data_IF_609817927138
#
_entry.id   IF_609817927138
#
_cell.length_a   1.000
_cell.length_b   1.000
_cell.length_c   1.000
_cell.angle_alpha   90.00
_cell.angle_beta   90.00
_cell.angle_gamma   90.00
#
_symmetry.space_group_name_H-M   'P 1'
#
loop_
_entity.id
_entity.type
_entity.pdbx_description
1 polymer ?
#
# COMPACT_ATOMS: atom_id res chain seq x y z
N UNK A 1 11.00 -27.01 3.54
CA UNK A 1 12.58 -26.05 4.10
C UNK A 1 12.56 -25.02 3.24
N UNK A 2 13.30 -23.93 3.94
CA UNK A 2 13.11 -22.83 3.41
C UNK A 2 14.90 -22.97 2.86
N UNK A 3 14.98 -22.08 1.63
CA UNK A 3 16.89 -21.74 1.15
C UNK A 3 16.95 -21.40 2.37
N UNK A 4 18.50 -21.30 1.79
CA UNK A 4 19.30 -20.61 3.08
C UNK A 4 19.30 -18.81 2.52
N UNK A 5 18.69 -18.44 1.49
CA UNK A 5 18.51 -17.17 0.91
C UNK A 5 17.25 -16.87 1.61
N UNK A 6 16.57 -17.59 1.59
CA UNK A 6 15.20 -17.04 2.18
C UNK A 6 15.51 -17.05 3.80
N UNK A 7 16.32 -18.28 4.73
CA UNK A 7 16.15 -17.68 5.89
C UNK A 7 17.36 -16.70 6.08
N UNK A 8 18.19 -16.14 5.09
CA UNK A 8 19.36 -15.31 5.64
C UNK A 8 18.33 -13.56 5.10
N UNK A 9 17.43 -13.87 4.28
CA UNK A 9 16.62 -13.10 4.59
C UNK A 9 15.21 -12.62 5.53
N UNK A 10 14.94 -13.65 6.00
CA UNK A 10 13.92 -13.94 7.05
C UNK A 10 14.80 -13.02 8.38
N UNK A 11 16.37 -13.66 8.30
CA UNK A 11 17.13 -12.82 9.73
C UNK A 11 17.39 -11.29 9.48
N UNK A 12 17.52 -10.53 7.83
CA UNK A 12 17.67 -9.83 7.68
C UNK A 12 16.64 -8.37 8.17
N UNK A 13 15.38 -9.03 7.88
CA UNK A 13 13.98 -8.56 7.76
C UNK A 13 13.30 -8.59 8.95
N UNK A 14 13.76 -9.83 10.20
CA UNK A 14 12.96 -10.11 11.29
C UNK A 14 13.62 -8.46 12.43
N UNK A 15 14.71 -8.32 11.99
CA UNK A 15 15.24 -6.78 13.14
C UNK A 15 14.72 -5.94 12.17
N UNK A 16 13.96 -5.55 11.35
CA UNK A 16 13.72 -4.21 10.61
C UNK A 16 12.15 -4.62 11.15
N UNK A 17 11.47 -5.66 11.13
CA UNK A 17 10.03 -5.81 11.41
C UNK A 17 9.83 -5.38 12.91
N UNK A 18 10.80 -5.98 13.75
CA UNK A 18 10.70 -5.56 14.88
C UNK A 18 10.72 -4.10 15.57
N UNK A 19 11.29 -3.38 14.60
CA UNK A 19 11.62 -1.64 14.83
C UNK A 19 10.32 -1.42 13.91
N UNK A 20 9.78 -1.89 12.80
CA UNK A 20 8.71 -1.45 12.47
C UNK A 20 7.50 -1.35 13.84
N UNK A 21 7.78 -3.03 14.26
CA UNK A 21 6.27 -3.14 14.90
C UNK A 21 6.45 -2.62 16.35
N UNK A 22 7.49 -2.07 16.69
CA UNK A 22 7.36 -0.92 17.88
C UNK A 22 6.88 0.50 17.63
N UNK A 23 7.69 0.74 16.50
CA UNK A 23 6.80 2.02 15.58
C UNK A 23 5.00 2.29 15.76
N UNK A 24 4.50 1.09 15.08
CA UNK A 24 3.18 0.77 15.03
C UNK A 24 2.07 1.36 15.69
N UNK A 25 2.75 0.77 17.64
CA UNK A 25 2.01 0.32 18.46
C UNK A 25 1.81 1.15 19.20
N UNK A 26 2.46 2.58 19.81
CA UNK A 26 2.61 3.87 20.54
C UNK A 26 2.52 4.95 19.67
N UNK A 27 0.71 5.12 19.21
CA UNK A 27 1.17 6.40 18.43
C UNK A 27 1.27 7.92 18.91
N UNK A 28 0.28 7.71 20.38
CA UNK A 28 0.11 8.52 21.51
C UNK A 28 1.91 8.99 22.14
N UNK A 29 2.63 7.88 21.28
CA UNK A 29 4.54 8.22 21.91
C UNK A 29 5.15 8.95 20.90
N UNK A 30 4.74 8.27 20.06
CA UNK A 30 5.76 8.98 18.68
C UNK A 30 6.01 10.07 18.38
N UNK A 31 7.15 10.54 18.36
CA UNK A 31 7.65 11.77 18.09
C UNK A 31 7.97 11.79 16.62
N UNK A 32 7.00 13.03 15.97
CA UNK A 32 6.76 12.96 14.57
C UNK A 32 8.11 13.45 13.98
N UNK A 33 9.42 13.12 14.41
CA UNK A 33 10.44 13.23 13.99
C UNK A 33 11.16 12.01 13.67
N UNK A 34 11.03 11.05 14.45
CA UNK A 34 10.58 9.51 14.35
C UNK A 34 9.97 8.49 12.77
N UNK A 35 8.54 9.21 13.06
CA UNK A 35 7.60 9.06 11.69
C UNK A 35 8.49 9.79 10.43
N UNK A 36 8.67 10.95 10.64
CA UNK A 36 9.76 11.38 9.44
C UNK A 36 10.85 10.79 9.23
N UNK A 37 11.43 10.37 9.83
CA UNK A 37 12.69 9.60 9.56
C UNK A 37 12.74 7.98 8.89
N UNK A 38 11.38 7.28 9.63
CA UNK A 38 11.12 5.83 9.09
C UNK A 38 10.63 6.56 7.26
N UNK A 39 9.74 7.19 7.10
CA UNK A 39 9.56 7.79 5.93
C UNK A 39 10.43 8.23 4.75
N UNK A 40 11.41 8.80 5.61
CA UNK A 40 12.47 8.68 4.52
C UNK A 40 13.54 7.60 4.57
N UNK A 41 13.71 6.64 5.19
CA UNK A 41 14.28 5.53 5.35
C UNK A 41 13.51 4.45 4.83
N UNK A 42 12.18 4.59 4.43
CA UNK A 42 11.18 3.41 3.25
C UNK A 42 11.33 4.81 1.91
N UNK A 43 11.65 5.42 1.51
CA UNK A 43 12.11 6.04 0.30
C UNK A 43 13.44 5.91 -0.09
N UNK A 44 14.28 5.79 0.83
CA UNK A 44 16.13 5.51 0.27
C UNK A 44 16.07 4.46 -0.04
N UNK A 45 15.08 2.72 0.58
CA UNK A 45 14.80 1.83 0.40
C UNK A 45 14.23 1.49 -0.87
N UNK A 46 13.87 2.07 -1.60
CA UNK A 46 12.34 2.17 -2.64
C UNK A 46 13.63 2.95 -3.53
N UNK A 47 14.92 3.55 -3.46
CA UNK A 47 15.52 3.91 -4.46
C UNK A 47 16.69 3.19 -5.05
N UNK A 48 16.94 2.59 -4.04
CA UNK A 48 18.15 1.72 -4.06
C UNK A 48 17.53 0.32 -4.37
N UNK A 49 16.47 -0.21 -4.47
CA UNK A 49 15.93 -1.19 -5.10
C UNK A 49 16.07 -1.16 -6.61
N UNK A 50 16.23 -2.25 -7.50
CA UNK A 50 16.85 -2.36 -8.57
C UNK A 50 14.10 -2.49 -9.24
N UNK A 51 14.61 -1.66 -10.41
CA UNK A 51 13.48 -1.49 -10.81
C UNK A 51 13.13 -2.54 -12.21
N UNK A 52 12.17 -2.71 -12.41
CA UNK A 52 11.82 -3.25 -13.88
C UNK A 52 12.23 -2.20 -15.32
N UNK A 53 12.97 -3.18 -15.96
CA UNK A 53 13.95 -2.47 -17.44
C UNK A 53 12.84 -1.78 -18.18
N UNK A 54 12.84 -0.88 -18.67
CA UNK A 54 11.96 -0.03 -19.47
C UNK A 54 10.77 0.74 -18.78
N UNK A 55 10.94 0.43 -17.42
CA UNK A 55 9.65 1.21 -16.53
C UNK A 55 9.91 2.34 -16.90
N UNK A 56 8.55 3.02 -16.76
CA UNK A 56 8.69 4.49 -16.65
C UNK A 56 7.31 4.95 -15.50
N UNK A 57 7.09 6.21 -14.94
CA UNK A 57 6.23 7.03 -13.82
C UNK A 57 6.18 8.60 -14.65
N UNK A 58 5.45 8.04 -14.78
CA UNK A 58 4.41 10.00 -14.85
C UNK A 58 3.63 10.66 -13.58
N UNK A 59 4.02 11.38 -13.09
CA UNK A 59 3.24 12.55 -11.62
C UNK A 59 2.00 12.97 -12.60
N UNK A 60 1.08 13.05 -11.90
CA UNK A 60 -0.42 13.34 -11.64
C UNK A 60 -1.10 13.94 -10.48
N UNK A 61 -1.91 14.42 -10.84
CA UNK A 61 -2.86 14.62 -9.29
C UNK A 61 -4.44 14.53 -10.39
N UNK A 62 -4.63 13.87 -9.45
CA UNK A 62 -5.89 13.09 -9.85
C UNK A 62 -6.96 13.12 -8.27
N UNK A 63 -7.81 13.78 -8.65
CA UNK A 63 -9.06 14.00 -7.47
C UNK A 63 -8.35 15.32 -6.58
N UNK A 64 -7.61 15.69 -7.01
CA UNK A 64 -6.72 16.72 -5.37
C UNK A 64 -5.49 15.57 -4.88
N UNK A 65 -5.09 14.04 -5.55
CA UNK A 65 -4.38 13.71 -4.99
C UNK A 65 -2.97 13.35 -5.81
N UNK A 66 -1.74 13.65 -4.91
CA UNK A 66 -1.12 13.33 -5.94
C UNK A 66 -0.94 11.89 -6.34
N UNK A 67 -0.72 11.56 -7.49
CA UNK A 67 -0.52 10.18 -7.78
C UNK A 67 0.27 9.64 -8.94
N UNK A 68 1.22 8.46 -8.73
CA UNK A 68 2.08 8.17 -10.08
C UNK A 68 1.88 7.17 -10.67
N UNK A 69 1.46 7.48 -12.14
CA UNK A 69 1.12 6.50 -13.25
C UNK A 69 2.53 5.75 -13.70
N UNK A 70 2.13 4.45 -13.54
CA UNK A 70 3.64 3.60 -13.74
C UNK A 70 3.36 2.77 -14.96
N UNK A 71 4.01 2.61 -16.10
CA UNK A 71 4.22 2.11 -17.05
C UNK A 71 5.40 1.45 -17.40
N UNK A 72 4.95 -0.14 -18.35
CA UNK A 72 5.99 -0.85 -18.92
C UNK A 72 5.94 -0.92 -20.27
N UNK A 73 6.63 -1.31 -20.88
CA UNK A 73 6.65 -1.79 -22.41
C UNK A 73 5.75 -2.79 -22.67
N UNK A 74 5.34 -3.20 -21.73
CA UNK A 74 3.81 -4.44 -22.29
C UNK A 74 2.44 -4.10 -21.15
N UNK A 75 2.76 -2.29 -20.89
CA UNK A 75 1.56 -2.11 -20.29
C UNK A 75 0.77 -1.97 -21.26
N UNK A 76 -0.88 -2.53 -20.26
CA UNK A 76 -2.23 -2.40 -21.20
C UNK A 76 -3.00 -1.31 -21.02
N UNK A 77 -3.01 -0.05 -21.51
CA UNK A 77 -3.77 1.24 -21.34
C UNK A 77 -5.06 0.70 -21.31
N UNK A 78 -5.79 -0.15 -20.89
CA UNK A 78 -6.99 -0.27 -21.15
C UNK A 78 -7.20 -1.63 -19.41
N UNK A 79 -6.23 -1.63 -18.96
CA UNK A 79 -6.25 -2.31 -17.80
C UNK A 79 -5.62 -1.73 -17.19
N UNK A 80 -6.30 -1.29 -15.73
CA UNK A 80 -6.15 -0.48 -14.97
C UNK A 80 -6.01 -0.70 -12.92
N UNK A 81 -4.72 -0.63 -12.75
CA UNK A 81 -4.49 -1.11 -10.90
C UNK A 81 -4.08 0.37 -10.46
N UNK A 82 -5.43 0.60 -9.50
CA UNK A 82 -4.58 1.27 -8.58
C UNK A 82 -4.82 0.77 -7.54
N UNK A 83 -3.26 0.74 -7.06
CA UNK A 83 -2.98 0.03 -6.14
C UNK A 83 -2.60 1.49 -4.78
N UNK A 84 -2.95 0.71 -3.42
CA UNK A 84 -2.96 1.39 -2.21
C UNK A 84 -1.23 0.59 -1.57
N UNK A 85 -1.07 1.18 -1.50
CA UNK A 85 0.48 1.03 -0.82
C UNK A 85 0.12 0.67 0.85
N UNK A 86 0.79 -0.32 1.65
CA UNK A 86 0.93 -0.87 2.86
C UNK A 86 1.84 0.88 3.78
N UNK A 87 2.02 -0.07 4.82
CA UNK A 87 2.90 0.41 5.92
C UNK A 87 2.09 1.44 7.18
N UNK A 88 1.19 0.69 7.79
CA UNK A 88 0.17 0.70 8.78
C UNK A 88 -0.53 2.22 8.41
N UNK A 89 -1.21 2.96 7.67
CA UNK A 89 -1.51 4.40 7.71
C UNK A 89 -0.45 5.19 7.96
N UNK A 90 0.93 4.92 8.31
CA UNK A 90 2.18 5.87 8.95
C UNK A 90 2.80 5.99 8.08
N UNK A 91 3.39 5.28 7.05
CA UNK A 91 4.72 5.07 6.30
C UNK A 91 4.00 4.63 4.78
N UNK A 92 5.13 4.51 4.09
CA UNK A 92 5.05 4.29 2.17
C UNK A 92 4.44 5.72 1.86
N UNK A 93 4.65 5.43 0.43
CA UNK A 93 4.86 6.71 -0.49
C UNK A 93 4.59 6.13 -1.76
N UNK A 94 4.61 6.06 -3.17
CA UNK A 94 5.26 6.31 -4.56
C UNK A 94 6.57 5.92 -4.76
N UNK A 95 7.30 6.65 -3.93
CA UNK A 95 8.81 6.46 -4.01
C UNK A 95 9.43 5.25 -3.48
N UNK A 96 8.78 4.93 -2.44
CA UNK A 96 9.21 3.67 -1.60
C UNK A 96 8.86 2.55 -2.41
N UNK A 97 7.52 2.24 -3.05
CA UNK A 97 6.83 1.38 -3.90
C UNK A 97 7.10 1.20 -5.41
N UNK A 98 7.63 2.02 -6.09
CA UNK A 98 7.90 2.08 -7.25
C UNK A 98 8.59 1.06 -7.95
N UNK A 99 9.86 0.67 -7.30
CA UNK A 99 10.48 -0.44 -8.03
C UNK A 99 9.65 -1.54 -7.96
N UNK A 100 9.09 -2.17 -6.83
CA UNK A 100 8.07 -3.27 -6.64
C UNK A 100 7.37 -3.13 -7.97
N UNK A 101 6.44 -1.79 -7.79
CA UNK A 101 5.23 -1.86 -8.75
C UNK A 101 5.90 -1.91 -10.29
N UNK A 102 7.06 -1.58 -10.34
CA UNK A 102 7.32 -1.92 -11.81
C UNK A 102 7.26 -3.01 -12.39
N UNK A 103 7.61 -3.62 -11.51
CA UNK A 103 8.34 -5.55 -11.75
C UNK A 103 6.42 -6.02 -11.57
N UNK A 104 5.71 -5.43 -11.00
CA UNK A 104 4.61 -6.09 -10.99
C UNK A 104 3.49 -5.51 -12.59
N UNK A 105 3.44 -4.41 -12.99
CA UNK A 105 3.34 -3.79 -14.17
C UNK A 105 3.79 -4.66 -15.26
N UNK A 106 5.43 -5.17 -15.24
CA UNK A 106 5.63 -5.96 -16.18
C UNK A 106 4.87 -7.17 -15.85
N UNK A 107 4.90 -8.51 -14.99
CA UNK A 107 4.38 -9.20 -14.76
C UNK A 107 3.18 -9.62 -15.28
N UNK A 108 2.11 -8.33 -14.90
CA UNK A 108 0.28 -8.40 -15.27
C UNK A 108 0.18 -7.76 -16.50
N UNK A 109 0.84 -6.47 -17.03
CA UNK A 109 0.45 -6.00 -18.42
C UNK A 109 0.05 -4.73 -17.92
N UNK A 110 -0.22 -5.09 -16.52
CA UNK A 110 -1.06 -3.30 -15.84
C UNK A 110 -0.51 -2.31 -16.22
N UNK A 111 -1.49 -1.01 -16.37
CA UNK A 111 -1.38 0.66 -15.94
C UNK A 111 -1.12 0.74 -14.68
N UNK A 112 -0.65 1.26 -13.79
CA UNK A 112 -0.59 1.05 -12.34
C UNK A 112 -0.49 2.48 -12.17
N UNK A 113 -1.60 3.28 -11.24
CA UNK A 113 -1.72 4.01 -10.76
C UNK A 113 -1.47 3.90 -8.84
N UNK A 114 -0.66 4.99 -8.14
CA UNK A 114 -0.13 4.62 -6.51
C UNK A 114 -0.56 6.31 -6.41
N UNK A 115 -1.41 6.17 -5.22
CA UNK A 115 -1.65 7.79 -4.71
C UNK A 115 -0.99 7.58 -3.35
N UNK A 116 -0.34 8.87 -3.71
CA UNK A 116 0.23 9.16 -2.20
C UNK A 116 -0.75 10.32 -1.23
N UNK A 117 -1.53 9.07 -0.98
CA UNK A 117 -3.19 9.17 -0.77
C UNK A 117 -1.63 9.52 1.17
N UNK A 118 -3.05 10.46 1.97
CA UNK A 118 -2.48 11.40 3.39
C UNK A 118 -2.19 9.87 4.30
N UNK A 119 -1.24 10.41 5.47
CA UNK A 119 -1.13 9.20 6.42
C UNK A 119 -1.10 9.78 7.74
N UNK A 120 -1.33 8.86 8.76
CA UNK A 120 -1.34 9.37 10.05
C UNK A 120 0.13 9.53 10.85
N UNK A 121 0.54 10.35 11.68
CA UNK A 121 -0.87 10.45 12.66
C UNK A 121 -0.73 12.49 12.07
N UNK A 122 -0.44 12.84 11.11
CA UNK A 122 -0.73 14.14 10.35
C UNK A 122 -2.37 14.41 10.02
N UNK A 123 -2.55 13.25 9.25
CA UNK A 123 -4.29 12.98 9.03
C UNK A 123 -4.99 11.85 9.13
N UNK A 124 -5.84 11.37 10.27
CA UNK A 124 -7.26 10.44 10.65
C UNK A 124 -7.46 9.74 10.17
N UNK A 125 -8.25 8.70 10.25
CA UNK A 125 -9.15 8.01 9.79
C UNK A 125 -10.52 9.02 9.78
N UNK A 126 -11.14 9.43 8.14
CA UNK A 126 -11.75 8.98 7.18
C UNK A 126 -10.68 9.24 6.38
N UNK A 127 -9.69 10.24 6.47
CA UNK A 127 -8.75 10.50 5.85
C UNK A 127 -8.08 10.19 4.15
N UNK A 128 -7.69 8.70 4.34
CA UNK A 128 -6.98 8.14 3.59
C UNK A 128 -8.22 7.76 2.66
N UNK A 129 -9.46 7.30 3.24
CA UNK A 129 -10.07 6.30 2.73
C UNK A 129 -10.98 7.10 1.68
N UNK A 130 -11.27 8.19 2.03
CA UNK A 130 -11.26 9.99 1.28
C UNK A 130 -10.47 10.25 -0.12
N UNK A 131 -9.07 9.76 -0.05
CA UNK A 131 -8.44 10.05 -0.63
C UNK A 131 -8.39 9.05 -1.58
N UNK A 132 -8.67 7.41 -1.50
CA UNK A 132 -8.44 6.48 -2.48
C UNK A 132 -9.97 6.42 -3.00
N UNK A 133 -11.24 7.35 -2.68
CA UNK A 133 -12.72 7.29 -3.44
C UNK A 133 -12.19 8.10 -4.16
N UNK A 134 -11.68 9.54 -3.99
CA UNK A 134 -11.40 10.43 -4.91
C UNK A 134 -10.62 9.98 -6.08
N UNK A 135 -9.32 9.78 -6.01
CA UNK A 135 -8.44 9.10 -7.18
C UNK A 135 -9.32 7.89 -8.06
N UNK A 136 -9.92 7.13 -7.00
CA UNK A 136 -11.01 6.14 -8.22
C UNK A 136 -11.93 7.36 -8.97
N UNK A 137 -12.70 7.44 -8.61
CA UNK A 137 -13.41 8.61 -9.02
C UNK A 137 -12.49 9.88 -10.34
N UNK A 138 -11.71 10.04 -10.07
CA UNK A 138 -10.89 11.13 -10.93
C UNK A 138 -10.32 10.35 -12.28
N UNK A 139 -10.01 8.38 -11.88
CA UNK A 139 -9.66 8.04 -12.94
C UNK A 139 -10.69 7.95 -14.02
N UNK A 140 -11.92 7.75 -13.42
CA UNK A 140 -13.16 7.72 -14.19
C UNK A 140 -13.97 9.17 -14.87
N UNK A 141 -13.84 10.00 -13.77
CA UNK A 141 -14.51 11.70 -14.09
C UNK A 141 -13.50 11.97 -15.36
N UNK A 142 -11.90 12.06 -14.78
CA UNK A 142 -10.54 13.14 -15.74
C UNK A 142 -9.80 12.33 -16.39
N UNK A 143 -9.52 10.72 -16.52
CA UNK A 143 -9.11 10.20 -17.33
C UNK A 143 -10.26 9.09 -18.41
N UNK A 144 -11.20 9.13 -17.96
CA UNK A 144 -12.44 8.42 -18.84
C UNK A 144 -12.20 7.36 -18.59
N UNK A 145 -11.68 6.95 -17.33
CA UNK A 145 -11.14 4.96 -17.53
C UNK A 145 -12.96 4.50 -17.15
N UNK A 146 -13.38 3.42 -17.81
CA UNK A 146 -14.81 2.83 -17.18
C UNK A 146 -14.46 2.22 -15.66
N UNK A 147 -15.07 1.89 -14.85
CA UNK A 147 -15.25 0.64 -13.50
C UNK A 147 -14.56 -0.25 -13.89
N UNK A 148 -14.94 -0.77 -15.28
CA UNK A 148 -14.12 -2.10 -15.50
C UNK A 148 -13.40 -2.61 -16.02
N UNK A 149 -12.34 -1.58 -16.42
CA UNK A 149 -11.21 -1.51 -16.36
C UNK A 149 -10.24 -1.49 -15.75
N UNK A 150 -11.22 -0.62 -14.02
CA UNK A 150 -10.24 -0.58 -12.38
C UNK A 150 -10.21 -1.69 -11.86
N UNK A 151 -9.26 -2.27 -11.69
CA UNK A 151 -8.52 -3.09 -10.45
C UNK A 151 -8.49 -2.63 -9.24
N UNK A 152 -8.41 -2.71 -7.71
CA UNK A 152 -7.94 -2.38 -6.84
C UNK A 152 -7.02 -3.29 -6.30
N UNK A 153 -5.63 -2.66 -5.89
CA UNK A 153 -5.22 -3.95 -4.95
C UNK A 153 -4.31 -3.07 -4.27
N UNK A 154 -3.86 -3.96 -3.21
CA UNK A 154 -2.94 -3.29 -2.11
C UNK A 154 -2.56 -4.26 -1.21
N UNK A 155 -1.24 -3.84 -0.49
CA UNK A 155 -0.77 -5.10 0.57
C UNK A 155 -0.63 -4.40 1.86
N UNK A 156 -1.37 -5.33 3.17
CA UNK A 156 -1.03 -4.84 4.30
C UNK A 156 -1.90 -4.00 5.16
N UNK A 157 -1.77 -2.91 5.00
CA UNK A 157 -3.17 -1.75 5.60
C UNK A 157 -3.05 -1.12 4.10
N UNK A 158 -2.79 -1.03 3.06
CA UNK A 158 -3.24 -0.85 1.54
C UNK A 158 -3.96 -2.21 1.04
N UNK A 159 -4.08 -3.21 1.06
CA UNK A 159 -5.26 -4.07 1.05
C UNK A 159 -6.16 -3.81 1.71
N UNK A 160 -6.20 -3.55 3.30
CA UNK A 160 -7.29 -3.03 4.14
C UNK A 160 -7.83 -1.88 3.22
N UNK A 161 -7.22 -0.70 3.08
CA UNK A 161 -7.86 0.52 2.36
C UNK A 161 -8.14 0.23 0.57
N UNK A 162 -7.86 -0.88 0.16
CA UNK A 162 -8.78 -1.31 -0.89
C UNK A 162 -10.23 -2.37 -1.13
N UNK A 163 -10.32 -2.60 0.66
CA UNK A 163 -10.93 -3.32 1.04
C UNK A 163 -12.43 -2.24 1.38
N UNK A 164 -12.26 -1.76 2.66
CA UNK A 164 -12.92 -0.30 2.50
C UNK A 164 -13.28 0.67 1.98
N UNK A 165 -12.45 1.17 1.18
CA UNK A 165 -13.11 2.55 -0.37
C UNK A 165 -13.50 1.38 -1.37
N UNK A 166 -13.66 0.08 -1.43
CA UNK A 166 -15.00 -0.63 -2.26
C UNK A 166 -16.20 -0.61 -1.16
N UNK A 167 -16.14 -0.76 -0.06
CA UNK A 167 -17.22 -0.91 0.46
C UNK A 167 -17.99 0.48 0.98
N UNK A 168 -17.00 1.76 0.80
CA UNK A 168 -17.23 2.96 0.56
C UNK A 168 -17.85 3.42 -0.29
N UNK A 169 -17.69 2.91 -1.74
CA UNK A 169 -18.42 3.41 -2.91
C UNK A 169 -19.63 2.89 -2.79
N UNK A 170 -19.58 1.58 -2.36
CA UNK A 170 -20.85 0.76 -2.64
C UNK A 170 -22.46 1.21 -1.62
N UNK A 171 -21.60 1.93 -0.02
CA UNK A 171 -22.34 2.27 0.79
C UNK A 171 -23.15 3.27 -0.13
N UNK A 172 -22.26 4.25 -0.82
CA UNK A 172 -22.36 5.72 -2.05
C UNK A 172 -23.84 5.26 -3.03
N UNK A 173 -23.45 4.08 -2.83
CA UNK A 173 -24.39 3.70 -4.36
C UNK A 173 -23.24 4.29 -5.36
N UNK A 174 -22.09 4.19 -5.26
CA UNK A 174 -20.90 4.51 -6.59
C UNK A 174 -20.92 3.39 -7.49
N UNK A 175 -20.40 3.87 -8.76
CA UNK A 175 -19.58 2.33 -9.67
C UNK A 175 -18.76 1.58 -8.61
N UNK A 176 -18.29 0.42 -8.81
CA UNK A 176 -17.60 -0.78 -8.51
C UNK A 176 -16.44 -0.85 -9.33
N UNK A 177 -15.28 -0.79 -8.67
CA UNK A 177 -14.03 -1.66 -9.40
C UNK A 177 -14.09 -2.89 -10.17
N UNK A 178 -13.69 -3.33 -10.86
CA UNK A 178 -13.90 -4.77 -11.77
C UNK A 178 -13.34 -6.19 -10.52
N UNK A 179 -12.10 -5.54 -9.77
CA UNK A 179 -11.88 -6.59 -8.76
C UNK A 179 -11.09 -6.18 -8.01
N UNK A 180 -10.96 -6.77 -7.49
CA UNK A 180 -10.04 -6.34 -6.06
C UNK A 180 -9.20 -7.60 -5.15
N UNK A 181 -7.68 -7.39 -5.10
CA UNK A 181 -6.98 -8.51 -4.90
C UNK A 181 -6.04 -7.98 -3.44
N UNK A 182 -5.66 -8.46 -2.41
CA UNK A 182 -4.83 -8.29 -1.58
C UNK A 182 -4.29 -9.21 -1.13
N UNK A 183 -2.91 -8.47 -0.74
CA UNK A 183 -1.48 -9.13 -0.31
C UNK A 183 -1.49 -9.00 0.99
N UNK A 184 -1.79 -9.77 1.50
CA UNK A 184 -1.61 -10.04 3.46
C UNK A 184 -2.11 -8.70 4.04
N UNK A 185 -3.48 -8.85 3.65
CA UNK A 185 -4.26 -7.61 4.29
C UNK A 185 -4.57 -7.29 5.69
N UNK A 186 -4.09 -6.39 6.30
CA UNK A 186 -4.45 -5.97 7.76
C UNK A 186 -6.10 -6.00 7.32
N UNK A 187 -7.03 -6.74 7.71
CA UNK A 187 -8.48 -7.27 7.44
C UNK A 187 -9.12 -6.73 8.71
N UNK A 188 -8.56 -6.96 9.93
CA UNK A 188 -9.08 -6.90 10.41
C UNK A 188 -8.48 -5.89 11.82
N UNK A 189 -8.44 -4.38 11.64
CA UNK A 189 -7.96 -3.43 12.66
C UNK A 189 -8.18 -3.77 13.84
N UNK A 190 -9.36 -4.10 14.51
CA UNK A 190 -9.67 -4.34 15.61
C UNK A 190 -8.86 -5.15 16.30
N UNK A 191 -8.32 -6.12 15.34
CA UNK A 191 -7.32 -7.28 16.37
C UNK A 191 -8.58 -8.51 17.22
N UNK A 192 -9.53 -8.65 16.58
CA UNK A 192 -10.29 -9.54 17.56
C UNK A 192 -10.11 -11.07 16.69
N UNK A 193 -9.37 -11.56 15.61
CA UNK A 193 -9.17 -12.51 15.77
C UNK A 193 -8.07 -13.53 16.69
N UNK A 194 -8.51 -14.52 16.74
CA UNK A 194 -7.60 -15.46 17.53
C UNK A 194 -6.19 -15.77 17.18
N UNK A 195 -5.52 -15.04 16.18
CA UNK A 195 -4.08 -14.91 15.91
C UNK A 195 -3.70 -13.96 17.14
N UNK A 196 -4.41 -13.21 17.34
CA UNK A 196 -3.36 -11.55 17.92
C UNK A 196 -3.50 -11.97 19.52
N UNK A 197 -4.08 -13.78 20.13
CA UNK A 197 -3.66 -14.00 21.37
C UNK A 197 -2.15 -14.32 21.86
N UNK A 198 -1.83 -14.00 22.87
CA UNK A 198 -0.45 -13.61 23.82
C UNK A 198 0.57 -14.74 22.87
N UNK A 199 -0.24 -16.09 22.65
CA UNK A 199 0.82 -17.64 22.29
C UNK A 199 0.72 -17.06 20.83
N UNK A 200 0.42 -16.68 19.36
CA UNK A 200 0.73 -16.53 18.65
C UNK A 200 1.37 -15.19 18.29
N UNK A 201 1.01 -14.55 18.61
CA UNK A 201 1.51 -12.76 18.79
C UNK A 201 3.06 -13.32 19.08
N UNK A 202 3.40 -13.69 19.91
CA UNK A 202 4.73 -14.04 20.38
C UNK A 202 5.21 -14.69 19.34
N UNK A 203 5.09 -15.09 18.33
CA UNK A 203 5.34 -15.58 16.91
C UNK A 203 5.69 -14.99 16.35
N UNK A 204 4.34 -14.10 15.78
CA UNK A 204 4.89 -12.60 14.76
C UNK A 204 5.80 -12.35 14.43
N UNK A 205 6.69 -11.85 13.65
CA UNK A 205 7.64 -10.96 13.50
C UNK A 205 7.62 -9.58 13.22
N UNK A 206 6.29 -9.16 12.80
CA UNK A 206 5.56 -7.99 12.45
C UNK A 206 5.07 -7.10 13.71
N UNK A 207 4.51 -8.01 14.60
CA UNK A 207 2.94 -7.66 15.14
C UNK A 207 3.24 -8.54 16.54
N UNK A 208 4.11 -9.46 16.70
CA UNK A 208 4.06 -10.14 17.83
C UNK A 208 4.66 -9.17 19.58
N UNK A 209 5.69 -8.00 18.80
CA UNK A 209 5.28 -6.94 20.17
C UNK A 209 4.48 -6.15 21.11
N UNK A 210 3.63 -5.81 19.71
CA UNK A 210 2.37 -5.01 19.64
C UNK A 210 0.89 -5.06 20.63
N UNK A 211 1.09 -6.72 20.86
CA UNK A 211 -0.38 -7.04 21.63
C UNK A 211 0.05 -7.20 22.33
#
# INVERSE_FOLDING_TARGET
MLSKEAMKAKKKYSKLGSIISWLVVHPKKIKMWKVKLQRLNFNLIGKINPKSDGASKEELTLGGIRTWKITTPNSDPEKILLYYHGGAYQVGSPEGYYPMLTHLARETGFTIYIPDYRLAPEHYYPAQVEDGVKTFEALINELGYSPGQIAFGGDSAGGNMSLVTLLKLKDKGKSLPSAVFCISPWADPAATGESYNDEMCSKDLLLGPIF
#
